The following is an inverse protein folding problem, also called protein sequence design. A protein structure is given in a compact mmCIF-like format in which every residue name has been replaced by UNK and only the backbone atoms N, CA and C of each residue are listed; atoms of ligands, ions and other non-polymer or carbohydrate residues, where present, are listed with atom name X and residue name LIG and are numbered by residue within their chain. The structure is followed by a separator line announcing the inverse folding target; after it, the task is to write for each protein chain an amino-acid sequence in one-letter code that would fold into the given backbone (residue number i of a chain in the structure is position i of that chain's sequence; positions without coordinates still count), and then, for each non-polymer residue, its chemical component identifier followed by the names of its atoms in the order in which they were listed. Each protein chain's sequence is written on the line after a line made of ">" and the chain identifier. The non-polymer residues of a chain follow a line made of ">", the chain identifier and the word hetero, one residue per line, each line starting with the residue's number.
data_IF_987396974194
#
_entry.id   IF_987396974194
#
_cell.length_a   1.000
_cell.length_b   1.000
_cell.length_c   1.000
_cell.angle_alpha   90.00
_cell.angle_beta   90.00
_cell.angle_gamma   90.00
#
_symmetry.space_group_name_H-M   'P 1'
#
loop_
_entity.id
_entity.type
_entity.pdbx_description
1 polymer ?
#
# COMPACT_ATOMS: atom_id res chain seq x y z
N UNK A 1 44.27 21.44 16.61
CA UNK A 1 43.76 20.71 15.28
C UNK A 1 43.03 22.03 15.52
N UNK A 2 42.12 22.57 13.78
CA UNK A 2 41.80 23.29 13.00
C UNK A 2 40.25 23.49 13.79
N UNK A 3 39.62 24.40 13.60
CA UNK A 3 38.50 24.35 13.91
C UNK A 3 37.26 24.03 12.58
N UNK A 4 37.59 24.05 11.31
CA UNK A 4 37.16 23.43 10.81
C UNK A 4 37.34 21.71 10.75
N UNK A 5 38.32 21.00 11.06
CA UNK A 5 38.17 19.80 11.62
C UNK A 5 36.90 19.70 12.70
N UNK A 6 36.36 20.07 13.35
CA UNK A 6 35.28 20.11 14.50
C UNK A 6 33.74 20.24 13.57
N UNK A 7 33.68 21.37 12.59
CA UNK A 7 32.94 21.04 12.21
C UNK A 7 32.83 20.09 10.85
N UNK A 8 33.44 19.75 10.36
CA UNK A 8 33.24 18.22 9.59
C UNK A 8 32.72 17.17 10.44
N UNK A 9 33.35 16.93 12.19
CA UNK A 9 33.19 16.16 12.69
C UNK A 9 31.66 15.84 12.99
N UNK A 10 31.43 17.24 13.59
CA UNK A 10 29.80 17.70 14.23
C UNK A 10 29.20 17.60 12.98
N UNK A 11 29.16 17.98 11.04
CA UNK A 11 28.18 17.22 10.27
C UNK A 11 28.11 15.64 9.88
N UNK A 12 29.13 15.02 10.43
CA UNK A 12 29.46 13.93 10.44
C UNK A 12 28.13 12.61 11.27
N UNK A 13 28.64 12.99 12.13
CA UNK A 13 27.29 12.91 13.32
C UNK A 13 25.90 13.34 13.12
N UNK A 14 25.56 14.28 13.00
CA UNK A 14 24.40 14.74 11.93
C UNK A 14 23.54 13.73 11.07
N UNK A 15 24.53 14.25 10.08
CA UNK A 15 24.38 13.07 8.97
C UNK A 15 23.70 11.49 9.42
N UNK A 16 24.54 10.47 10.53
CA UNK A 16 24.18 9.71 10.36
C UNK A 16 22.91 9.45 11.66
N UNK A 17 22.72 10.65 12.05
CA UNK A 17 21.29 10.50 13.24
C UNK A 17 20.10 10.88 12.11
N UNK A 18 20.68 11.70 11.17
CA UNK A 18 18.95 12.21 9.92
C UNK A 18 19.08 10.72 9.50
N UNK A 19 20.30 9.72 8.96
CA UNK A 19 20.17 8.47 8.17
C UNK A 19 19.15 7.66 8.90
N UNK A 20 19.72 7.47 10.61
CA UNK A 20 19.24 6.30 11.79
C UNK A 20 17.87 6.89 12.04
N UNK A 21 17.26 8.11 11.66
CA UNK A 21 15.78 8.54 11.39
C UNK A 21 15.45 7.97 10.27
N UNK A 22 15.62 8.36 9.09
CA UNK A 22 15.11 8.11 8.11
C UNK A 22 14.99 6.31 7.89
N UNK A 23 16.03 5.74 8.58
CA UNK A 23 15.50 4.06 8.72
C UNK A 23 14.45 4.25 9.34
N UNK A 24 14.45 3.92 10.40
CA UNK A 24 13.66 4.24 11.37
C UNK A 24 12.14 4.62 11.14
N UNK A 25 11.59 5.55 10.21
CA UNK A 25 10.68 6.11 9.33
C UNK A 25 10.32 4.80 8.28
N UNK A 26 11.26 4.34 7.96
CA UNK A 26 11.10 3.50 7.04
C UNK A 26 10.56 2.05 7.41
N UNK A 27 11.28 1.41 8.42
CA UNK A 27 10.71 0.74 9.33
C UNK A 27 9.17 0.27 9.94
N UNK A 28 9.17 2.20 10.61
CA UNK A 28 7.70 2.57 10.89
C UNK A 28 6.55 2.10 10.28
N UNK A 29 6.71 2.56 8.59
CA UNK A 29 5.84 2.50 7.49
C UNK A 29 5.51 1.00 7.21
N UNK A 30 6.79 0.00 7.30
CA UNK A 30 6.81 -1.45 6.93
C UNK A 30 5.74 -2.22 8.07
N UNK A 31 5.90 -1.91 9.35
CA UNK A 31 5.57 -2.47 10.69
C UNK A 31 3.44 -1.64 10.52
N UNK A 32 3.10 -0.54 10.04
CA UNK A 32 1.90 -0.15 9.92
C UNK A 32 1.33 -0.77 8.71
N UNK A 33 1.83 -1.37 7.66
CA UNK A 33 1.19 -1.88 6.61
C UNK A 33 1.38 -3.05 6.91
N UNK A 34 2.60 -3.77 7.78
CA UNK A 34 2.17 -4.90 8.00
C UNK A 34 0.67 -5.36 9.11
N UNK A 35 0.73 -4.25 10.00
CA UNK A 35 -0.37 -4.61 10.95
C UNK A 35 -1.74 -4.04 10.06
N UNK A 36 -1.94 -3.31 9.12
CA UNK A 36 -2.92 -3.25 8.22
C UNK A 36 -3.39 -4.61 8.08
N UNK A 37 -2.51 -5.27 6.92
CA UNK A 37 -2.40 -6.49 6.18
C UNK A 37 -2.83 -7.60 7.57
N UNK A 38 -2.41 -7.68 8.66
CA UNK A 38 -3.01 -8.31 9.64
C UNK A 38 -3.69 -8.05 10.19
N UNK A 39 -4.87 -7.03 10.50
CA UNK A 39 -6.03 -6.54 10.64
C UNK A 39 -6.98 -7.01 9.72
N UNK A 40 -6.75 -6.77 8.15
CA UNK A 40 -7.96 -7.67 7.19
C UNK A 40 -7.57 -9.41 7.37
N UNK A 41 -6.34 -9.75 7.97
CA UNK A 41 -6.45 -10.67 7.67
C UNK A 41 -7.11 -11.44 9.30
N UNK A 42 -7.18 -10.80 10.23
CA UNK A 42 -8.08 -11.36 11.62
C UNK A 42 -9.37 -10.91 11.37
N UNK A 43 -9.80 -9.31 10.94
CA UNK A 43 -11.07 -9.33 10.66
C UNK A 43 -11.73 -10.15 9.98
N UNK A 44 -12.21 -10.94 10.36
CA UNK A 44 -12.70 -12.39 9.42
C UNK A 44 -12.94 -12.29 8.04
N UNK A 45 -12.17 -13.26 7.48
CA UNK A 45 -12.19 -13.35 6.20
C UNK A 45 -13.25 -13.85 6.04
N UNK A 46 -14.22 -12.58 5.66
CA UNK A 46 -15.19 -13.88 4.50
C UNK A 46 -14.65 -13.64 3.44
N UNK A 47 -14.18 -14.64 3.34
CA UNK A 47 -13.13 -15.17 1.85
C UNK A 47 -14.47 -15.29 1.01
N UNK A 48 -14.39 -13.28 0.67
CA UNK A 48 -15.41 -13.11 -0.38
C UNK A 48 -14.67 -13.75 -1.78
N UNK A 49 -15.78 -15.36 -1.90
CA UNK A 49 -15.38 -15.87 -2.83
C UNK A 49 -16.06 -15.19 -4.65
N UNK A 50 -15.07 -14.56 -4.80
CA UNK A 50 -15.16 -13.79 -6.38
C UNK A 50 -15.42 -14.53 -7.32
N UNK A 51 -16.18 -13.93 -8.09
CA UNK A 51 -16.95 -14.71 -9.48
C UNK A 51 -16.06 -14.00 -10.61
N UNK A 52 -16.16 -14.80 -11.70
CA UNK A 52 -15.36 -13.54 -13.01
C UNK A 52 -16.51 -12.56 -13.34
N UNK A 53 -17.94 -12.37 -12.80
CA UNK A 53 -19.04 -11.68 -13.12
C UNK A 53 -18.23 -10.24 -12.30
N UNK A 54 -18.48 -10.79 -10.87
CA UNK A 54 -18.42 -9.78 -10.03
C UNK A 54 -16.59 -9.20 -9.95
N UNK A 55 -15.48 -9.82 -10.40
CA UNK A 55 -14.05 -8.92 -11.15
C UNK A 55 -14.56 -8.05 -12.08
N UNK A 56 -15.20 -8.45 -13.17
CA UNK A 56 -15.78 -7.69 -14.26
C UNK A 56 -16.32 -6.25 -13.92
N UNK A 57 -17.47 -6.50 -12.75
CA UNK A 57 -18.14 -5.17 -12.20
C UNK A 57 -17.18 -4.11 -11.53
N UNK A 58 -16.14 -5.19 -10.56
CA UNK A 58 -15.23 -4.45 -9.46
C UNK A 58 -14.44 -3.45 -10.45
N UNK A 59 -14.38 -3.81 -12.15
CA UNK A 59 -13.08 -3.19 -12.69
C UNK A 59 -13.88 -2.11 -13.35
N UNK A 60 -14.65 -2.08 -13.57
CA UNK A 60 -15.68 -1.03 -14.13
C UNK A 60 -15.96 -0.10 -12.98
N UNK A 61 -16.24 -0.54 -11.53
CA UNK A 61 -16.11 0.67 -10.25
C UNK A 61 -15.12 1.42 -9.82
N UNK A 62 -13.87 0.48 -9.97
CA UNK A 62 -12.77 1.13 -10.48
C UNK A 62 -12.33 2.27 -10.85
N UNK A 63 -12.57 1.73 -12.22
CA UNK A 63 -12.38 2.57 -13.60
C UNK A 63 -13.02 4.35 -13.71
N UNK A 64 -14.11 3.99 -12.95
CA UNK A 64 -15.22 5.08 -12.33
C UNK A 64 -14.66 6.15 -11.68
N UNK A 65 -13.65 5.39 -10.16
CA UNK A 65 -12.85 6.48 -9.46
C UNK A 65 -12.00 6.24 -10.19
N UNK A 66 -10.88 6.07 -10.54
CA UNK A 66 -10.03 6.75 -11.55
C UNK A 66 -10.15 8.06 -12.34
N UNK A 67 -11.36 7.70 -13.39
CA UNK A 67 -11.98 8.93 -14.20
C UNK A 67 -12.30 9.70 -13.40
N UNK A 68 -12.53 9.31 -12.12
CA UNK A 68 -13.26 10.94 -11.38
C UNK A 68 -12.01 11.30 -10.24
N UNK A 69 -11.06 10.46 -10.23
CA UNK A 69 -9.89 11.56 -9.62
C UNK A 69 -10.28 11.29 -8.64
N UNK A 70 -10.75 9.80 -7.83
CA UNK A 70 -11.13 9.14 -6.07
C UNK A 70 -9.91 8.76 -5.77
N UNK A 71 -9.31 8.75 -4.52
CA UNK A 71 -8.86 8.40 -3.60
C UNK A 71 -9.65 6.79 -3.72
N UNK A 72 -10.45 6.58 -2.48
CA UNK A 72 -11.48 5.63 -2.63
C UNK A 72 -13.01 5.20 -3.29
N UNK A 73 -12.94 4.35 -3.89
CA UNK A 73 -14.81 3.93 -3.76
C UNK A 73 -15.22 2.91 -3.19
N UNK A 74 -16.35 2.89 -3.12
CA UNK A 74 -17.44 1.24 -2.92
C UNK A 74 -17.82 0.65 -3.46
N UNK A 75 -17.46 -0.63 -3.45
CA UNK A 75 -18.12 -1.89 -4.31
C UNK A 75 -18.44 -2.91 -3.56
N UNK A 76 -19.94 -3.11 -3.21
CA UNK A 76 -20.47 -4.50 -2.83
C UNK A 76 -20.47 -4.30 -1.38
N UNK A 77 -20.88 -2.95 -0.61
CA UNK A 77 -21.20 -1.96 0.71
C UNK A 77 -19.72 -2.27 1.47
N UNK A 78 -18.40 -2.54 0.56
CA UNK A 78 -17.33 -1.89 1.14
C UNK A 78 -16.29 -1.32 0.41
N UNK A 79 -15.28 -0.30 1.43
CA UNK A 79 -14.73 0.67 1.15
C UNK A 79 -13.56 0.30 0.70
N UNK A 80 -12.85 0.64 -0.90
CA UNK A 80 -12.08 0.08 -1.04
C UNK A 80 -10.67 1.37 -1.58
N UNK A 81 -9.46 0.93 -1.69
CA UNK A 81 -8.59 2.61 -1.57
C UNK A 81 -8.04 2.29 -2.91
N UNK A 82 -8.12 3.08 -4.33
CA UNK A 82 -8.02 2.67 -5.66
C UNK A 82 -6.65 2.26 -5.95
N UNK A 83 -5.74 2.76 -5.08
CA UNK A 83 -3.92 1.93 -4.98
C UNK A 83 -4.36 0.30 -4.89
N UNK A 84 -5.41 -0.08 -3.78
CA UNK A 84 -5.60 -1.44 -3.77
C UNK A 84 -6.66 -1.80 -5.20
N UNK A 85 -7.58 -1.78 -5.49
CA UNK A 85 -7.91 -1.98 -6.77
C UNK A 85 -7.33 -2.74 -7.99
N UNK A 86 -6.40 -1.87 -8.13
CA UNK A 86 -5.61 -2.35 -9.02
C UNK A 86 -4.81 -3.44 -8.90
N UNK A 87 -4.11 -3.77 -7.46
CA UNK A 87 -3.78 -5.44 -6.97
C UNK A 87 -4.54 -6.41 -6.96
N UNK A 88 -5.99 -5.89 -6.87
CA UNK A 88 -7.06 -7.00 -6.02
C UNK A 88 -7.34 -7.44 -7.87
N UNK A 89 -7.38 -6.25 -8.83
CA UNK A 89 -7.87 -6.23 -10.51
C UNK A 89 -6.78 -7.52 -10.89
N UNK A 90 -5.45 -7.25 -10.34
CA UNK A 90 -4.31 -8.11 -11.43
C UNK A 90 -4.25 -9.60 -10.60
N UNK A 91 -4.59 -9.39 -9.23
CA UNK A 91 -4.85 -10.78 -8.77
C UNK A 91 -6.32 -11.61 -9.17
N UNK A 92 -7.10 -11.29 -9.14
CA UNK A 92 -8.34 -11.78 -9.78
C UNK A 92 -8.15 -11.45 -11.35
N UNK A 93 -7.90 -11.49 -12.05
CA UNK A 93 -7.18 -11.68 -13.65
C UNK A 93 -5.97 -12.85 -13.79
N UNK A 94 -5.13 -13.22 -12.63
CA UNK A 94 -4.44 -14.68 -12.90
C UNK A 94 -5.14 -15.77 -12.14
N UNK A 95 -6.53 -15.23 -11.58
CA UNK A 95 -7.34 -16.87 -11.24
C UNK A 95 -8.45 -16.80 -12.44
N UNK A 96 -8.99 -15.89 -12.90
CA UNK A 96 -10.02 -16.08 -13.98
C UNK A 96 -9.70 -16.02 -15.54
N UNK A 97 -7.99 -15.32 -15.50
CA UNK A 97 -7.70 -15.14 -16.51
C UNK A 97 -6.78 -16.14 -17.43
N UNK A 98 -6.42 -17.34 -16.48
CA UNK A 98 -5.79 -18.74 -17.37
C UNK A 98 -7.02 -19.57 -18.04
N UNK A 99 -7.92 -18.97 -18.68
CA UNK A 99 -9.07 -19.88 -19.32
C UNK A 99 -9.17 -19.10 -20.44
N UNK A 100 -7.69 -19.20 -21.51
CA UNK A 100 -8.06 -19.01 -22.50
C UNK A 100 -6.96 -19.96 -23.35
#
# INVERSE_FOLDING_TARGET
>A
MSKQHEEWDILGRLGEKILAQASMFQELKLALVHREIQRMANDKSTTVSWTAEQRDKFKVAWKAAIDAEQESFTFDENEYLVTYGRYLIEYLDNIFGEAA
#
